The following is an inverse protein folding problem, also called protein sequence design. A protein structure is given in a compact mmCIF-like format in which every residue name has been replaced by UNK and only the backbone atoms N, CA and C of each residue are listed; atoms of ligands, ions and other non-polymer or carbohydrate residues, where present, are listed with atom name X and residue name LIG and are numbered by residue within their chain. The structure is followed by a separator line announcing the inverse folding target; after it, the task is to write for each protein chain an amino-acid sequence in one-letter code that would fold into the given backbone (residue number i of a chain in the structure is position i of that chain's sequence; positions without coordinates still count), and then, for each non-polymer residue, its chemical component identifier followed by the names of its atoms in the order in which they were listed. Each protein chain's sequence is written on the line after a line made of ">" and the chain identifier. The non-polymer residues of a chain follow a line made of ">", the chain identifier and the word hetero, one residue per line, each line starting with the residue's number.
data_IF_757674518219
#
_entry.id   IF_757674518219
#
_cell.length_a   1.000
_cell.length_b   1.000
_cell.length_c   1.000
_cell.angle_alpha   90.00
_cell.angle_beta   90.00
_cell.angle_gamma   90.00
#
_symmetry.space_group_name_H-M   'P 1'
#
loop_
_entity.id
_entity.type
_entity.pdbx_description
1 polymer ?
#
# COMPACT_ATOMS: atom_id res chain seq x y z
N UNK A 1 -31.99 20.88 -26.20
CA UNK A 1 -32.50 19.28 -25.51
C UNK A 1 -31.56 19.45 -24.45
N UNK A 2 -32.08 19.89 -22.94
CA UNK A 2 -31.54 20.41 -21.77
C UNK A 2 -31.48 18.67 -21.19
N UNK A 3 -30.14 18.91 -20.76
CA UNK A 3 -29.53 18.00 -19.58
C UNK A 3 -29.87 18.22 -18.70
N UNK A 4 -30.67 17.81 -17.80
CA UNK A 4 -31.41 18.17 -16.46
C UNK A 4 -30.11 17.37 -15.47
N UNK A 5 -29.11 17.67 -14.58
CA UNK A 5 -28.27 17.10 -13.93
C UNK A 5 -29.29 17.36 -12.47
N UNK A 6 -29.41 15.99 -12.63
CA UNK A 6 -30.25 16.09 -11.12
C UNK A 6 -28.85 15.52 -10.00
N UNK A 7 -28.44 16.69 -9.74
CA UNK A 7 -27.87 16.17 -8.12
C UNK A 7 -28.30 15.79 -7.03
N UNK A 8 -28.46 14.63 -6.93
CA UNK A 8 -28.99 13.88 -5.58
C UNK A 8 -28.33 14.54 -4.49
N UNK A 9 -28.58 15.38 -3.81
CA UNK A 9 -28.07 15.39 -2.60
C UNK A 9 -28.05 14.52 -1.62
N UNK A 10 -27.52 13.80 -1.49
CA UNK A 10 -26.95 12.27 -0.48
C UNK A 10 -26.04 13.25 0.85
N UNK A 11 -26.85 13.60 1.82
CA UNK A 11 -25.94 14.58 2.85
C UNK A 11 -24.97 13.11 3.74
N UNK A 12 -23.89 12.51 2.71
CA UNK A 12 -23.25 12.33 3.51
C UNK A 12 -22.18 13.18 3.63
N UNK A 13 -20.99 13.49 4.56
CA UNK A 13 -20.36 14.66 4.30
C UNK A 13 -18.85 13.86 3.50
N UNK A 14 -19.08 13.98 2.29
CA UNK A 14 -18.22 13.40 1.41
C UNK A 14 -16.86 14.35 0.79
N UNK A 15 -15.84 14.15 1.57
CA UNK A 15 -14.81 14.69 0.61
C UNK A 15 -14.77 15.12 -0.80
N UNK A 16 -14.39 16.68 -1.34
CA UNK A 16 -14.64 16.67 -2.97
C UNK A 16 -13.25 16.29 -3.14
N UNK A 17 -14.02 14.97 -4.26
CA UNK A 17 -12.98 13.80 -5.23
C UNK A 17 -13.72 14.20 -6.54
N UNK A 18 -12.54 14.62 -6.94
CA UNK A 18 -12.82 14.23 -8.92
C UNK A 18 -12.02 13.80 -9.28
N UNK A 19 -11.83 13.29 -10.48
CA UNK A 19 -11.32 11.97 -11.50
C UNK A 19 -11.36 12.91 -12.63
N UNK A 20 -9.74 12.97 -13.15
CA UNK A 20 -9.60 13.13 -14.44
C UNK A 20 -8.99 12.07 -15.40
N UNK A 21 -9.68 12.13 -16.37
CA UNK A 21 -9.01 10.86 -17.48
C UNK A 21 -8.06 11.56 -18.39
N UNK A 22 -6.81 11.32 -18.08
CA UNK A 22 -5.45 11.90 -19.06
C UNK A 22 -5.88 11.13 -20.48
N UNK A 23 -5.81 10.08 -20.37
CA UNK A 23 -5.70 9.26 -21.64
C UNK A 23 -6.65 7.88 -21.58
N UNK A 24 -6.51 6.80 -22.68
CA UNK A 24 -6.92 5.72 -22.36
C UNK A 24 -6.89 4.73 -21.34
N UNK A 25 -5.63 5.07 -21.06
CA UNK A 25 -5.03 3.68 -19.51
C UNK A 25 -4.81 5.07 -18.80
N UNK A 26 -4.67 5.78 -18.94
CA UNK A 26 -4.19 6.48 -17.20
C UNK A 26 -5.46 7.68 -16.62
N UNK A 27 -5.35 8.70 -15.51
CA UNK A 27 -6.22 9.20 -15.18
C UNK A 27 -5.34 9.73 -13.68
N UNK A 28 -5.95 10.38 -13.19
CA UNK A 28 -5.88 11.41 -11.65
C UNK A 28 -6.64 11.97 -10.83
N UNK A 29 -6.66 11.33 -9.85
CA UNK A 29 -7.51 11.59 -8.32
C UNK A 29 -7.35 12.54 -7.85
N UNK A 30 -7.93 13.78 -7.93
CA UNK A 30 -7.59 14.69 -6.50
C UNK A 30 -8.83 14.82 -5.67
N UNK A 31 -8.15 14.19 -4.44
CA UNK A 31 -8.70 14.56 -3.36
C UNK A 31 -8.36 15.91 -2.52
N UNK A 32 -9.36 16.74 -2.56
CA UNK A 32 -9.65 18.21 -1.26
C UNK A 32 -10.16 18.09 0.48
N UNK A 33 -9.67 18.00 1.23
CA UNK A 33 -9.71 18.21 1.81
C UNK A 33 -9.59 19.19 2.91
N UNK A 34 -10.76 19.25 2.97
CA UNK A 34 -11.07 20.88 4.19
C UNK A 34 -10.85 20.48 5.51
N UNK A 35 -10.82 21.90 6.57
CA UNK A 35 -10.34 21.86 7.41
C UNK A 35 -11.59 21.18 8.40
N UNK A 36 -12.68 21.56 7.77
CA UNK A 36 -14.47 20.95 8.40
C UNK A 36 -14.19 19.42 8.80
N UNK A 37 -13.15 18.56 7.45
CA UNK A 37 -12.90 17.15 7.61
C UNK A 37 -12.00 16.53 8.67
N UNK A 38 -11.21 17.15 8.62
CA UNK A 38 -9.96 16.96 9.54
C UNK A 38 -10.22 17.17 11.18
N UNK A 39 -10.68 18.67 10.99
CA UNK A 39 -9.97 19.11 12.61
C UNK A 39 -11.20 18.66 13.49
N UNK A 40 -12.24 17.88 13.98
CA UNK A 40 -12.92 17.42 15.17
C UNK A 40 -11.95 16.44 15.19
N UNK A 41 -11.65 15.40 14.49
CA UNK A 41 -11.00 13.85 14.80
C UNK A 41 -9.52 14.35 15.11
N UNK A 42 -8.77 15.37 14.78
CA UNK A 42 -7.69 15.92 15.21
C UNK A 42 -7.85 16.32 16.79
N UNK A 43 -8.95 16.95 17.23
CA UNK A 43 -8.90 17.54 18.43
C UNK A 43 -9.26 16.44 19.05
N UNK A 44 -10.01 15.63 19.04
CA UNK A 44 -10.32 14.24 19.54
C UNK A 44 -9.01 12.97 19.87
N UNK A 45 -8.43 12.96 18.74
CA UNK A 45 -7.26 12.32 18.93
C UNK A 45 -6.41 13.28 19.79
N UNK A 46 -5.92 14.66 19.78
CA UNK A 46 -4.97 15.34 20.17
C UNK A 46 -5.28 15.32 21.75
N UNK A 47 -6.74 15.58 22.02
CA UNK A 47 -7.31 15.24 23.63
C UNK A 47 -6.98 13.88 24.44
N UNK A 48 -7.39 12.26 23.38
CA UNK A 48 -6.77 10.79 23.93
C UNK A 48 -5.61 10.96 24.49
N UNK A 49 -4.56 11.48 23.28
CA UNK A 49 -3.27 11.40 23.18
C UNK A 49 -2.87 11.96 24.61
N UNK A 50 -3.41 13.51 25.10
CA UNK A 50 -3.06 14.47 25.94
C UNK A 50 -3.44 13.48 27.72
N UNK A 51 -4.60 12.52 27.55
CA UNK A 51 -5.25 11.62 28.65
C UNK A 51 -4.49 10.80 28.62
N UNK A 52 -3.23 9.99 27.80
CA UNK A 52 -2.23 8.84 27.66
C UNK A 52 -0.98 9.32 28.04
N UNK A 53 -1.05 10.47 27.63
CA UNK A 53 0.66 11.49 27.51
C UNK A 53 1.38 11.10 28.86
N UNK A 54 2.50 11.04 29.61
CA UNK A 54 3.66 10.45 30.24
C UNK A 54 4.39 11.86 29.76
N UNK A 55 4.16 12.86 30.39
CA UNK A 55 5.23 14.27 30.17
C UNK A 55 6.04 14.54 31.50
N UNK A 56 7.39 14.23 31.53
CA UNK A 56 8.32 14.90 32.45
C UNK A 56 8.01 15.98 33.37
N UNK A 57 7.71 16.51 34.40
CA UNK A 57 7.09 17.76 34.72
C UNK A 57 5.76 17.87 35.08
N UNK A 58 4.70 17.07 34.48
CA UNK A 58 3.35 17.01 34.54
C UNK A 58 2.75 15.79 35.14
N UNK A 59 1.61 15.81 36.02
CA UNK A 59 1.12 14.08 35.89
C UNK A 59 0.07 13.67 34.62
N UNK A 60 0.39 12.08 34.42
CA UNK A 60 -0.21 11.66 33.53
C UNK A 60 -1.47 12.10 33.45
N UNK A 61 -1.44 12.58 31.83
CA UNK A 61 -2.77 12.82 31.56
C UNK A 61 -3.35 13.82 31.83
N UNK A 62 -2.53 15.19 32.54
CA UNK A 62 -2.62 16.35 32.71
C UNK A 62 -1.83 17.67 32.24
N UNK A 63 -1.30 17.36 31.29
CA UNK A 63 0.20 18.22 30.85
C UNK A 63 -0.89 19.44 29.62
N UNK A 64 -0.79 20.45 29.85
CA UNK A 64 -1.58 21.56 29.25
C UNK A 64 -1.69 21.22 27.53
N UNK A 65 -2.62 21.40 26.53
CA UNK A 65 -3.42 21.28 25.56
C UNK A 65 -2.22 22.01 24.70
N UNK A 66 -1.23 23.08 25.17
CA UNK A 66 -0.46 23.21 24.28
C UNK A 66 0.20 22.85 24.15
N UNK A 67 1.36 22.32 24.87
CA UNK A 67 2.54 21.28 25.04
C UNK A 67 2.43 19.81 24.36
N UNK A 68 1.09 19.71 24.69
CA UNK A 68 1.18 17.91 23.71
C UNK A 68 0.72 18.48 22.03
N UNK A 69 0.39 19.59 21.68
CA UNK A 69 -0.24 20.02 20.38
C UNK A 69 1.48 20.09 19.92
N UNK A 70 2.14 21.08 20.61
CA UNK A 70 3.38 21.58 20.01
C UNK A 70 4.38 20.34 20.03
N UNK A 71 4.01 19.38 20.99
CA UNK A 71 4.95 17.80 20.51
C UNK A 71 4.74 17.00 19.72
N UNK A 72 3.58 16.97 19.54
CA UNK A 72 2.58 15.63 18.26
C UNK A 72 1.99 16.16 17.56
N UNK A 73 1.29 17.54 17.56
CA UNK A 73 0.69 18.39 16.56
C UNK A 73 0.42 18.12 15.15
N UNK A 74 1.91 18.10 14.75
CA UNK A 74 2.37 17.92 13.39
C UNK A 74 2.15 16.82 12.77
N UNK A 75 2.44 16.02 13.95
CA UNK A 75 2.15 14.23 13.57
C UNK A 75 0.89 14.25 13.48
N UNK A 76 0.37 14.39 14.26
CA UNK A 76 -1.02 13.53 14.21
C UNK A 76 -2.25 14.52 13.17
N UNK A 77 -1.14 15.87 12.53
CA UNK A 77 -2.68 16.36 11.68
C UNK A 77 -1.76 15.89 10.31
N UNK A 78 -0.86 15.16 10.20
CA UNK A 78 -0.50 14.81 9.06
C UNK A 78 -0.55 13.49 9.26
N UNK A 79 -1.31 12.80 9.85
CA UNK A 79 -1.92 11.54 10.02
C UNK A 79 -2.77 11.27 9.57
N UNK A 80 -3.86 12.11 10.40
CA UNK A 80 -5.22 12.20 9.85
C UNK A 80 -5.69 12.70 8.35
N UNK A 81 -4.53 14.35 7.92
CA UNK A 81 -5.12 14.50 6.56
C UNK A 81 -4.74 13.38 5.64
N UNK A 82 -3.14 12.35 5.73
CA UNK A 82 -2.91 11.36 4.77
C UNK A 82 -4.04 10.24 5.33
N UNK A 83 -4.91 10.10 5.99
CA UNK A 83 -5.92 9.04 6.59
C UNK A 83 -6.79 9.25 5.74
N UNK A 84 -7.36 10.48 6.02
CA UNK A 84 -8.60 11.00 4.91
C UNK A 84 -8.21 11.01 3.50
N UNK A 85 -7.32 11.42 2.90
CA UNK A 85 -6.62 11.65 1.44
C UNK A 85 -6.78 9.98 1.08
N UNK A 86 -6.23 9.09 1.51
CA UNK A 86 -5.99 7.33 1.12
C UNK A 86 -7.50 7.30 0.80
N UNK A 87 -8.73 6.94 2.75
CA UNK A 87 -9.73 7.18 2.53
C UNK A 87 -10.48 7.74 1.25
N UNK A 88 -11.21 8.58 1.01
CA UNK A 88 -11.41 9.41 0.21
C UNK A 88 -11.16 8.68 -1.22
N UNK A 89 -10.19 8.52 -1.62
CA UNK A 89 -8.91 7.82 -2.80
C UNK A 89 -9.84 6.58 -3.26
N UNK A 90 -9.99 5.31 -1.97
CA UNK A 90 -10.05 3.94 -2.31
C UNK A 90 -11.75 4.79 -2.20
N UNK A 91 -12.52 4.91 -1.25
CA UNK A 91 -14.20 5.07 -1.26
C UNK A 91 -14.33 5.23 -2.33
N UNK A 92 -14.02 6.75 -3.43
CA UNK A 92 -14.10 6.83 -5.20
C UNK A 92 -13.89 5.78 -5.86
N UNK A 93 -12.87 5.21 -5.60
CA UNK A 93 -12.52 4.07 -6.80
C UNK A 93 -13.81 2.64 -6.37
N UNK A 94 -13.97 2.78 -5.28
CA UNK A 94 -14.82 1.35 -4.89
C UNK A 94 -16.31 1.86 -5.47
N UNK A 95 -17.02 2.89 -5.19
CA UNK A 95 -18.19 3.80 -5.72
C UNK A 95 -18.26 3.68 -7.14
N UNK A 96 -17.35 4.10 -7.63
CA UNK A 96 -17.34 4.23 -9.09
C UNK A 96 -17.20 2.83 -9.92
N UNK A 97 -16.49 1.71 -9.19
CA UNK A 97 -16.37 0.61 -9.63
C UNK A 97 -15.11 0.65 -10.51
N UNK A 98 -14.08 1.38 -10.74
CA UNK A 98 -13.08 1.63 -11.27
C UNK A 98 -11.92 0.81 -11.27
N UNK A 99 -11.90 -0.26 -12.44
CA UNK A 99 -10.82 -1.18 -12.66
C UNK A 99 -9.59 -0.65 -12.85
N UNK A 100 -8.76 -0.55 -11.41
CA UNK A 100 -7.19 -0.03 -11.37
C UNK A 100 -5.95 -1.04 -11.81
N UNK A 101 -4.90 -0.22 -12.31
CA UNK A 101 -4.03 -1.23 -13.00
C UNK A 101 -2.87 -0.93 -11.55
N UNK A 102 -2.53 -1.80 -10.42
CA UNK A 102 -1.44 -1.79 -9.73
C UNK A 102 -2.07 -0.68 -8.62
N UNK A 103 -1.42 0.18 -7.74
CA UNK A 103 -1.54 1.15 -6.66
C UNK A 103 -1.40 2.61 -7.57
N UNK A 104 -2.14 3.35 -6.85
CA UNK A 104 -2.03 4.87 -7.09
C UNK A 104 -1.37 5.65 -6.67
N UNK A 105 -0.79 6.39 -7.65
CA UNK A 105 1.05 7.29 -6.82
C UNK A 105 0.49 8.34 -7.10
N UNK A 106 0.91 8.75 -5.44
CA UNK A 106 0.90 10.06 -5.15
C UNK A 106 1.80 10.96 -5.99
N UNK A 107 1.05 12.02 -6.89
CA UNK A 107 2.09 13.15 -7.83
C UNK A 107 2.84 13.81 -7.14
N UNK A 108 3.98 13.85 -7.48
CA UNK A 108 4.96 15.07 -6.60
C UNK A 108 4.36 16.98 -6.46
N UNK A 109 3.52 17.12 -7.61
CA UNK A 109 3.31 18.25 -7.03
C UNK A 109 2.24 18.76 -5.85
N UNK A 110 1.81 17.15 -5.27
CA UNK A 110 1.53 17.39 -4.31
C UNK A 110 2.52 17.68 -3.24
N UNK A 111 2.42 19.32 -2.84
CA UNK A 111 3.63 19.84 -2.05
C UNK A 111 2.74 20.48 -0.44
N UNK A 112 2.99 19.96 0.27
CA UNK A 112 2.40 20.19 1.62
C UNK A 112 3.85 21.15 1.89
N UNK A 113 3.87 22.32 2.18
CA UNK A 113 4.84 23.28 2.27
C UNK A 113 4.49 23.43 4.19
N UNK A 114 3.66 23.73 4.04
CA UNK A 114 3.47 23.93 5.54
C UNK A 114 2.15 23.24 6.33
N UNK A 115 2.61 22.53 7.30
CA UNK A 115 1.23 22.14 8.08
C UNK A 115 0.74 22.94 8.60
N UNK A 116 -0.67 23.58 8.27
CA UNK A 116 -1.38 24.53 9.10
C UNK A 116 -2.92 24.00 9.59
N UNK A 117 -3.02 24.21 10.53
CA UNK A 117 -4.73 23.85 11.26
C UNK A 117 -5.46 24.11 10.50
N UNK A 118 -5.31 25.37 9.84
CA UNK A 118 -6.89 26.10 9.25
C UNK A 118 -6.33 26.06 7.55
N UNK A 119 -5.89 25.32 7.06
CA UNK A 119 -5.72 24.97 5.56
C UNK A 119 -6.96 24.01 4.93
N UNK A 120 -6.66 23.90 3.54
CA UNK A 120 -7.26 22.94 2.68
C UNK A 120 -5.62 22.45 2.10
N UNK A 121 -6.17 20.90 2.13
CA UNK A 121 -5.08 19.87 1.19
C UNK A 121 -6.16 19.52 -0.19
N UNK A 122 -5.00 19.50 -0.60
CA UNK A 122 -5.03 18.82 -2.48
C UNK A 122 -4.25 17.46 -2.71
N UNK A 123 -4.51 16.44 -2.69
CA UNK A 123 -3.97 14.98 -2.97
C UNK A 123 -4.04 15.10 -4.23
N UNK A 124 -3.05 14.62 -5.41
CA UNK A 124 -3.35 14.46 -6.67
C UNK A 124 -2.90 12.79 -6.57
N UNK A 125 -3.21 12.32 -6.98
CA UNK A 125 -2.99 10.26 -7.40
C UNK A 125 -3.07 9.98 -8.73
N UNK A 126 -2.25 10.05 -9.21
CA UNK A 126 -1.96 9.43 -10.53
C UNK A 126 -2.17 7.45 -10.30
N UNK A 127 -3.30 7.17 -11.33
CA UNK A 127 -3.72 5.58 -11.36
C UNK A 127 -3.44 5.40 -12.95
N UNK A 128 -3.18 3.97 -13.30
CA UNK A 128 -3.29 3.45 -14.18
C UNK A 128 -4.79 2.78 -14.16
N UNK A 129 -5.32 2.58 -15.75
CA UNK A 129 -6.49 2.88 -16.24
C UNK A 129 -6.13 1.39 -16.80
N UNK A 130 -7.57 -0.23 -16.01
CA UNK A 130 -7.22 -1.18 -16.71
C UNK A 130 -8.12 -0.98 -18.72
N UNK A 131 -7.41 -1.73 -19.92
CA UNK A 131 -7.94 -1.40 -20.63
C UNK A 131 -8.82 -2.15 -21.01
N UNK A 132 -10.07 -1.42 -21.38
CA UNK A 132 -11.37 -2.64 -22.21
C UNK A 132 -10.82 -3.95 -23.45
N UNK A 133 -10.76 -5.23 -22.49
CA UNK A 133 -10.49 -5.99 -24.02
C UNK A 133 -11.64 -6.56 -24.42
N UNK A 134 -11.84 -6.81 -25.74
CA UNK A 134 -12.88 -7.70 -26.35
C UNK A 134 -12.30 -8.33 -26.91
N UNK A 135 -12.80 -9.77 -25.93
CA UNK A 135 -12.18 -11.34 -26.27
C UNK A 135 -13.16 -12.00 -27.25
N UNK A 136 -12.86 -11.90 -28.64
CA UNK A 136 -13.54 -12.38 -29.39
C UNK A 136 -13.04 -13.94 -29.76
N UNK A 137 -13.21 -14.62 -28.65
CA UNK A 137 -12.71 -16.18 -29.17
C UNK A 137 -13.70 -17.34 -29.67
N UNK A 138 -13.99 -18.01 -31.19
CA UNK A 138 -14.69 -18.80 -31.64
C UNK A 138 -14.57 -19.83 -31.54
N UNK A 139 -15.53 -20.87 -31.89
CA UNK A 139 -14.91 -22.22 -32.31
C UNK A 139 -14.54 -22.61 -33.87
N UNK A 140 -13.90 -21.17 -34.46
CA UNK A 140 -12.98 -21.29 -35.73
C UNK A 140 -11.13 -21.11 -34.98
N UNK A 141 -11.00 -20.90 -33.61
CA UNK A 141 -10.29 -20.10 -33.24
C UNK A 141 -9.26 -21.66 -32.70
N UNK A 142 -7.84 -21.86 -33.37
CA UNK A 142 -7.14 -23.29 -33.22
C UNK A 142 -6.33 -22.96 -31.89
N UNK A 143 -5.78 -23.64 -30.95
CA UNK A 143 -4.77 -23.55 -30.12
C UNK A 143 -3.88 -24.79 -30.05
N UNK A 144 -2.56 -24.83 -29.53
CA UNK A 144 -1.70 -25.33 -29.07
C UNK A 144 -1.74 -25.57 -28.03
N UNK A 145 -2.00 -27.02 -27.39
CA UNK A 145 -2.40 -27.47 -26.40
C UNK A 145 -0.86 -28.55 -25.93
N UNK A 146 -0.21 -27.79 -25.48
CA UNK A 146 0.84 -28.33 -24.47
C UNK A 146 0.67 -29.44 -23.71
N UNK A 147 1.26 -30.74 -23.90
CA UNK A 147 0.85 -31.81 -22.73
C UNK A 147 2.86 -32.15 -22.31
N UNK A 148 3.37 -31.31 -20.97
CA UNK A 148 3.76 -31.95 -20.32
C UNK A 148 4.18 -33.55 -20.16
N UNK A 149 5.16 -33.82 -20.97
CA UNK A 149 5.79 -35.13 -20.34
C UNK A 149 7.41 -35.03 -19.55
N UNK A 150 6.58 -35.80 -18.73
CA UNK A 150 7.45 -35.47 -17.35
C UNK A 150 8.73 -37.43 -17.63
N UNK A 151 9.97 -37.44 -17.89
CA UNK A 151 10.53 -38.83 -18.49
C UNK A 151 10.91 -39.12 -17.14
N UNK A 152 11.43 -40.66 -17.29
CA UNK A 152 11.20 -41.68 -16.06
C UNK A 152 12.90 -41.04 -15.39
N UNK A 153 13.89 -40.58 -15.81
CA UNK A 153 14.97 -39.41 -15.46
C UNK A 153 14.94 -38.49 -14.59
N UNK A 154 13.99 -37.58 -14.85
CA UNK A 154 13.83 -36.26 -14.07
C UNK A 154 12.94 -37.26 -12.73
N UNK A 155 12.21 -37.62 -12.61
CA UNK A 155 11.82 -38.68 -11.63
C UNK A 155 12.63 -39.00 -10.66
N UNK A 156 13.59 -40.24 -11.37
CA UNK A 156 14.97 -40.31 -10.48
C UNK A 156 15.78 -39.25 -9.90
N UNK A 157 15.94 -38.19 -10.60
CA UNK A 157 17.17 -37.40 -10.17
C UNK A 157 16.37 -36.08 -9.00
N UNK A 158 14.50 -36.20 -9.18
CA UNK A 158 13.95 -35.65 -8.02
C UNK A 158 14.00 -36.64 -6.60
N UNK A 159 13.83 -37.81 -6.67
CA UNK A 159 14.02 -38.59 -5.68
C UNK A 159 15.11 -38.78 -5.49
N UNK A 160 16.19 -39.06 -5.99
CA UNK A 160 17.96 -38.64 -5.62
C UNK A 160 17.73 -37.69 -4.57
N UNK A 161 17.43 -36.26 -4.92
CA UNK A 161 17.22 -34.83 -3.97
C UNK A 161 16.60 -35.13 -3.29
N UNK A 162 15.58 -35.57 -3.21
CA UNK A 162 14.71 -35.76 -2.09
C UNK A 162 15.41 -36.77 -0.98
N UNK A 163 16.00 -37.81 -1.37
CA UNK A 163 17.00 -38.54 -0.64
C UNK A 163 17.65 -38.11 0.07
N UNK A 164 18.82 -37.07 -0.55
CA UNK A 164 19.97 -36.27 0.05
C UNK A 164 19.27 -34.79 0.99
N UNK A 165 18.18 -34.76 0.46
CA UNK A 165 17.50 -33.68 1.28
C UNK A 165 17.35 -34.24 2.75
N UNK A 166 16.58 -35.08 2.73
CA UNK A 166 15.81 -36.06 3.99
C UNK A 166 16.92 -37.24 4.48
N UNK A 167 17.93 -37.34 4.21
CA UNK A 167 19.37 -38.06 4.98
C UNK A 167 19.80 -37.95 5.84
N UNK A 168 20.07 -38.51 7.24
CA UNK A 168 20.85 -38.44 8.38
C UNK A 168 22.32 -37.86 7.98
N UNK A 169 23.01 -37.00 8.46
CA UNK A 169 24.17 -37.42 8.53
C UNK A 169 24.86 -37.97 9.46
N UNK A 170 25.86 -38.83 9.15
CA UNK A 170 26.82 -39.56 10.08
C UNK A 170 28.72 -39.32 9.84
N UNK A 171 29.21 -39.33 10.69
CA UNK A 171 30.71 -38.53 10.66
C UNK A 171 31.49 -40.26 10.14
N UNK A 172 31.87 -40.01 9.30
CA UNK A 172 32.96 -40.89 8.63
C UNK A 172 34.96 -40.43 8.89
N UNK A 173 35.54 -41.74 8.87
CA UNK A 173 36.79 -41.09 8.95
C UNK A 173 37.54 -40.65 7.70
N UNK A 174 37.08 -41.03 6.65
CA UNK A 174 37.62 -40.28 5.27
C UNK A 174 36.52 -39.82 4.43
N UNK A 175 37.17 -38.61 4.12
CA UNK A 175 36.33 -37.73 3.29
C UNK A 175 35.87 -38.42 1.85
N UNK A 176 34.81 -39.37 1.59
CA UNK A 176 34.15 -39.50 -0.15
C UNK A 176 33.96 -38.52 -0.37
N UNK A 177 33.49 -38.30 -2.16
CA UNK A 177 33.50 -37.84 -3.48
C UNK A 177 31.96 -36.58 -3.09
N UNK A 178 31.16 -37.32 -2.20
CA UNK A 178 29.55 -36.77 -1.93
C UNK A 178 29.35 -36.82 -0.51
N UNK A 179 30.62 -36.77 0.72
CA UNK A 179 30.48 -35.87 1.71
C UNK A 179 30.48 -34.58 2.44
N UNK A 180 30.05 -34.16 3.19
CA UNK A 180 29.65 -33.11 3.53
C UNK A 180 30.75 -32.51 4.82
N UNK A 181 32.21 -31.68 4.33
CA UNK A 181 32.88 -31.11 5.32
C UNK A 181 32.95 -29.97 5.56
N UNK A 182 32.96 -29.81 7.04
CA UNK A 182 33.08 -28.31 7.90
C UNK A 182 34.55 -28.13 8.04
N UNK A 183 34.98 -26.80 7.74
CA UNK A 183 36.13 -26.22 7.45
C UNK A 183 36.37 -25.22 7.84
N UNK A 184 37.45 -24.72 9.26
CA UNK A 184 37.42 -23.18 9.78
C UNK A 184 38.79 -22.83 8.71
N UNK A 185 38.36 -21.36 8.35
CA UNK A 185 38.71 -20.61 7.99
C UNK A 185 39.69 -19.74 8.32
N UNK A 186 40.97 -19.45 8.62
CA UNK A 186 41.46 -18.39 9.28
C UNK A 186 42.62 -17.64 7.72
N UNK A 187 42.11 -16.49 8.14
CA UNK A 187 43.77 -15.40 7.23
C UNK A 187 44.85 -15.94 7.90
N UNK A 188 45.96 -15.81 7.06
CA UNK A 188 47.38 -15.79 7.37
C UNK A 188 47.42 -14.54 6.53
N UNK A 189 47.83 -13.35 8.17
CA UNK A 189 48.13 -12.10 7.00
C UNK A 189 49.53 -12.40 7.06
N UNK A 190 50.26 -11.83 6.14
CA UNK A 190 51.99 -12.14 5.81
C UNK A 190 52.52 -10.63 6.60
#
# INVERSE_FOLDING_TARGET
>A
MVLFIISIVVNKKTMNVTFEKKDALNGTISVNITMEDYLPTYEKKLKDYGKKANIPGFRAGHAPKGMIEKMVGNSLLLEEINGLASKGLFDYIDEHKMNILGQPVLTEDTKIDELNKSANYTFKFDLGLTPQIELNISNADTYVKYKALVPDSMVDEEIARMKKSTGSLTDVEEVGADDMVYVALTELND
#
